data_IF_190895656524
#
_entry.id   IF_190895656524
#
_cell.length_a   1.000
_cell.length_b   1.000
_cell.length_c   1.000
_cell.angle_alpha   90.00
_cell.angle_beta   90.00
_cell.angle_gamma   90.00
#
_symmetry.space_group_name_H-M   'P 1'
#
loop_
_entity.id
_entity.type
_entity.pdbx_description
1 polymer ?
#
# COMPACT_ATOMS: atom_id res chain seq x y z
N UNK A 1 -6.54 10.55 14.39
CA UNK A 1 -7.80 10.26 14.24
C UNK A 1 -7.70 8.59 13.62
N UNK A 2 -8.69 8.30 13.27
CA UNK A 2 -8.51 6.72 12.72
C UNK A 2 -8.59 6.98 11.49
N UNK A 3 -8.39 6.82 10.48
CA UNK A 3 -8.23 6.86 8.95
C UNK A 3 -8.48 5.18 8.87
N UNK A 4 -9.80 4.65 7.42
CA UNK A 4 -10.30 3.66 6.89
C UNK A 4 -9.74 3.82 5.47
N UNK A 5 -8.86 2.70 5.41
CA UNK A 5 -8.56 2.66 4.17
C UNK A 5 -9.60 1.09 3.25
N UNK A 6 -10.08 1.74 2.16
CA UNK A 6 -10.50 0.67 1.51
C UNK A 6 -9.81 -0.08 0.48
N UNK A 7 -9.57 -1.32 1.08
CA UNK A 7 -8.69 -2.15 0.15
C UNK A 7 -9.24 -3.39 -0.76
N UNK A 8 -10.51 -2.69 -1.24
CA UNK A 8 -11.48 -4.00 -2.25
C UNK A 8 -11.44 -2.85 -3.20
N UNK A 9 -11.87 -3.76 -3.92
CA UNK A 9 -12.33 -3.46 -5.14
C UNK A 9 -13.56 -3.45 -5.45
N UNK A 10 -14.55 -2.43 -6.33
CA UNK A 10 -16.03 -2.39 -6.36
C UNK A 10 -16.18 -3.96 -7.46
N UNK A 11 -17.47 -4.37 -7.34
CA UNK A 11 -18.00 -5.11 -7.98
C UNK A 11 -19.34 -4.79 -9.25
N UNK A 12 -19.08 -4.92 -9.95
CA UNK A 12 -19.64 -4.49 -11.13
C UNK A 12 -19.86 -5.01 -12.21
N UNK A 13 -20.98 -5.03 -12.68
CA UNK A 13 -21.33 -5.81 -14.31
C UNK A 13 -20.06 -5.42 -15.05
N UNK A 14 -19.55 -6.52 -15.71
CA UNK A 14 -18.37 -6.50 -16.35
C UNK A 14 -16.74 -5.86 -16.21
N UNK A 15 -16.86 -6.33 -14.63
CA UNK A 15 -15.82 -6.21 -14.08
C UNK A 15 -14.61 -7.58 -14.41
N UNK A 16 -13.31 -7.47 -14.12
CA UNK A 16 -12.25 -8.37 -14.29
C UNK A 16 -12.65 -9.28 -13.46
N UNK A 17 -12.80 -10.68 -13.80
CA UNK A 17 -12.81 -12.39 -12.75
C UNK A 17 -11.91 -12.75 -13.83
N UNK A 18 -11.38 -14.09 -12.84
CA UNK A 18 -10.34 -15.22 -13.61
C UNK A 18 -10.99 -15.83 -14.97
N UNK A 19 -10.30 -15.59 -15.38
CA UNK A 19 -11.09 -15.70 -17.61
C UNK A 19 -10.95 -17.30 -17.24
N UNK A 20 -12.14 -18.12 -16.74
CA UNK A 20 -11.91 -19.86 -16.73
C UNK A 20 -13.42 -20.03 -16.67
N UNK A 21 -14.27 -20.93 -17.22
CA UNK A 21 -15.49 -21.25 -17.23
C UNK A 21 -16.01 -21.84 -16.20
N UNK A 22 -15.05 -22.15 -14.91
CA UNK A 22 -15.77 -22.42 -13.53
C UNK A 22 -16.02 -20.88 -12.78
N UNK A 23 -15.40 -19.99 -13.35
CA UNK A 23 -15.38 -19.06 -12.49
C UNK A 23 -16.09 -18.11 -13.25
N UNK A 24 -17.87 -17.78 -12.27
CA UNK A 24 -18.74 -16.73 -13.65
C UNK A 24 -18.40 -15.49 -13.16
N UNK A 25 -19.09 -14.77 -13.95
CA UNK A 25 -18.57 -13.23 -14.32
C UNK A 25 -19.81 -12.77 -12.77
N UNK A 26 -19.67 -11.67 -12.04
CA UNK A 26 -20.72 -10.73 -11.51
C UNK A 26 -21.60 -10.27 -12.49
N UNK A 27 -22.79 -10.55 -12.22
CA UNK A 27 -23.95 -9.98 -12.21
C UNK A 27 -24.73 -9.70 -11.31
N UNK A 28 -25.15 -8.60 -11.36
CA UNK A 28 -26.70 -7.68 -10.72
C UNK A 28 -27.61 -7.59 -11.72
N UNK A 29 -29.21 -8.30 -10.82
CA UNK A 29 -29.92 -7.56 -11.65
C UNK A 29 -30.73 -7.40 -10.81
N UNK A 30 -31.44 -5.92 -11.38
CA UNK A 30 -32.53 -5.22 -10.11
C UNK A 30 -33.84 -5.95 -10.59
N UNK A 31 -34.51 -6.29 -9.28
CA UNK A 31 -35.92 -7.02 -8.85
C UNK A 31 -36.56 -5.91 -8.76
N UNK A 32 -36.57 -5.68 -7.45
CA UNK A 32 -37.33 -4.41 -7.43
C UNK A 32 -37.18 -2.83 -7.58
N UNK A 33 -38.03 -2.72 -8.03
CA UNK A 33 -37.97 -0.91 -8.67
C UNK A 33 -39.02 0.07 -7.52
N UNK A 34 -38.31 1.01 -7.08
CA UNK A 34 -39.15 2.12 -6.49
C UNK A 34 -40.44 2.22 -6.80
N UNK A 35 -41.21 2.55 -8.37
CA UNK A 35 -42.02 3.34 -8.78
C UNK A 35 -43.29 1.95 -8.99
N UNK A 36 -42.97 0.75 -8.66
CA UNK A 36 -43.55 -0.14 -8.60
C UNK A 36 -43.53 -0.77 -6.98
N UNK A 37 -42.64 -1.17 -6.41
CA UNK A 37 -42.52 -1.90 -5.14
C UNK A 37 -42.61 -1.16 -4.07
N UNK A 38 -41.99 0.24 -4.20
CA UNK A 38 -41.62 1.63 -3.41
C UNK A 38 -40.74 1.35 -2.50
N UNK A 39 -39.50 -0.36 -2.99
CA UNK A 39 -38.37 -0.30 -2.56
C UNK A 39 -37.13 -0.93 -3.76
N UNK A 40 -36.35 -0.46 -3.71
CA UNK A 40 -34.98 -1.49 -4.58
C UNK A 40 -34.38 -2.51 -3.99
N UNK A 41 -34.35 -3.63 -4.79
CA UNK A 41 -33.53 -5.02 -4.47
C UNK A 41 -33.01 -5.17 -5.51
N UNK A 42 -31.65 -5.97 -5.51
CA UNK A 42 -30.70 -6.16 -6.53
C UNK A 42 -30.63 -8.14 -6.06
N UNK A 43 -30.55 -8.85 -7.46
CA UNK A 43 -30.06 -9.93 -7.58
C UNK A 43 -28.90 -10.38 -7.86
N UNK A 44 -27.66 -10.94 -7.10
CA UNK A 44 -26.64 -10.88 -7.25
C UNK A 44 -25.80 -11.96 -7.61
N UNK A 45 -24.80 -12.20 -8.90
CA UNK A 45 -24.65 -13.96 -9.22
C UNK A 45 -23.08 -13.17 -9.09
N UNK A 46 -22.03 -14.20 -8.15
CA UNK A 46 -20.67 -13.92 -7.73
C UNK A 46 -20.13 -15.13 -7.68
N UNK A 47 -18.83 -15.92 -7.95
CA UNK A 47 -18.21 -16.93 -7.71
C UNK A 47 -17.68 -16.48 -6.00
N UNK A 48 -17.60 -17.34 -5.48
CA UNK A 48 -16.47 -17.66 -4.29
C UNK A 48 -15.31 -16.77 -4.25
N UNK A 49 -14.71 -17.15 -5.39
CA UNK A 49 -12.94 -16.49 -5.98
C UNK A 49 -13.90 -14.69 -6.81
N UNK A 50 -14.38 -13.99 -6.12
CA UNK A 50 -14.89 -12.88 -7.08
C UNK A 50 -14.30 -11.62 -6.28
N UNK A 51 -13.46 -10.39 -7.24
CA UNK A 51 -13.20 -9.56 -6.91
C UNK A 51 -12.13 -9.58 -5.34
N UNK A 52 -11.85 -8.52 -4.63
CA UNK A 52 -11.12 -8.66 -3.37
C UNK A 52 -11.75 -10.10 -2.64
N UNK A 53 -10.77 -10.84 -2.20
CA UNK A 53 -11.48 -12.44 -1.31
C UNK A 53 -10.53 -12.90 -0.90
N UNK A 54 -10.88 -13.84 -0.03
CA UNK A 54 -9.96 -15.11 0.63
C UNK A 54 -10.48 -16.15 0.25
N UNK A 55 -9.38 -17.20 -0.19
CA UNK A 55 -9.09 -18.57 0.30
C UNK A 55 -9.12 -19.41 1.04
N UNK A 56 -10.03 -20.47 1.42
CA UNK A 56 -10.11 -21.53 2.49
C UNK A 56 -9.11 -22.66 2.19
N UNK A 57 -8.66 -23.36 2.68
CA UNK A 57 -8.40 -25.22 2.58
C UNK A 57 -8.94 -25.26 1.70
N UNK A 58 -10.37 -25.88 1.78
CA UNK A 58 -10.56 -26.60 0.88
C UNK A 58 -10.76 -25.94 -0.65
N UNK A 59 -10.47 -24.63 -0.74
CA UNK A 59 -10.34 -24.12 -2.34
C UNK A 59 -9.06 -24.98 -3.63
N UNK A 60 -8.22 -25.88 -2.25
CA UNK A 60 -6.77 -26.35 -3.07
C UNK A 60 -6.96 -27.66 -2.30
N UNK A 61 -7.46 -27.98 -1.58
CA UNK A 61 -7.25 -29.95 -0.35
C UNK A 61 -8.25 -30.24 -0.30
N UNK A 62 -8.26 -31.46 -1.21
CA UNK A 62 -9.48 -31.81 -0.77
C UNK A 62 -9.59 -32.50 0.70
N UNK A 63 -11.25 -31.99 1.21
CA UNK A 63 -11.21 -32.32 2.64
C UNK A 63 -10.50 -31.24 3.47
N UNK A 64 -10.35 -30.17 2.58
CA UNK A 64 -10.23 -28.75 3.41
C UNK A 64 -11.20 -28.44 4.29
N UNK A 65 -10.63 -27.75 5.28
CA UNK A 65 -11.24 -26.48 6.24
C UNK A 65 -12.30 -25.52 5.11
N UNK A 66 -13.71 -25.18 5.39
CA UNK A 66 -14.24 -24.77 4.43
C UNK A 66 -14.49 -23.06 5.70
N UNK A 67 -15.01 -22.21 4.50
CA UNK A 67 -14.92 -20.66 4.87
C UNK A 67 -16.06 -20.45 6.52
N UNK A 68 -16.63 -21.65 6.58
CA UNK A 68 -17.46 -21.09 7.74
C UNK A 68 -17.28 -21.57 9.13
N UNK A 69 -16.12 -22.86 8.66
CA UNK A 69 -15.79 -23.28 9.60
C UNK A 69 -14.14 -23.01 10.06
N UNK A 70 -13.79 -21.57 9.84
CA UNK A 70 -12.56 -21.00 9.84
C UNK A 70 -12.52 -19.92 11.16
N UNK A 71 -11.65 -20.24 12.29
CA UNK A 71 -11.22 -19.32 13.13
C UNK A 71 -11.40 -17.42 12.79
N UNK A 72 -11.69 -16.79 13.23
CA UNK A 72 -12.23 -15.31 12.92
C UNK A 72 -10.50 -14.86 12.77
N UNK A 73 -9.88 -15.10 14.02
CA UNK A 73 -8.94 -14.42 14.28
C UNK A 73 -7.93 -14.35 12.73
N UNK A 74 -7.60 -14.99 11.77
CA UNK A 74 -6.22 -14.87 10.81
C UNK A 74 -7.37 -13.41 10.38
N UNK A 75 -8.20 -13.06 10.46
CA UNK A 75 -8.74 -11.78 9.02
C UNK A 75 -9.25 -10.79 10.05
N UNK A 76 -8.82 -10.52 11.50
CA UNK A 76 -8.95 -9.38 12.19
C UNK A 76 -7.76 -8.63 12.46
N UNK A 77 -7.04 -8.37 12.57
CA UNK A 77 -5.95 -7.87 13.55
C UNK A 77 -4.63 -7.27 12.66
N UNK A 78 -3.57 -7.04 13.41
CA UNK A 78 -2.11 -6.17 13.01
C UNK A 78 -2.02 -7.30 12.37
N UNK A 79 -1.69 -5.91 11.08
CA UNK A 79 -1.05 -6.83 9.58
C UNK A 79 0.15 -5.86 9.57
N UNK A 80 1.25 -6.22 8.88
CA UNK A 80 2.63 -5.59 7.68
C UNK A 80 2.12 -5.84 6.23
N UNK A 81 2.33 -4.60 5.66
CA UNK A 81 2.95 -4.07 4.40
C UNK A 81 4.47 -4.80 4.25
N UNK A 82 4.47 -5.13 3.11
CA UNK A 82 5.95 -5.85 2.92
C UNK A 82 6.17 -5.01 1.63
N UNK A 83 7.29 -4.19 1.13
CA UNK A 83 7.04 -3.95 0.07
C UNK A 83 7.96 -4.36 -1.18
N UNK A 84 7.73 -4.87 -2.15
CA UNK A 84 8.09 -5.66 -2.99
C UNK A 84 7.75 -4.57 -4.57
N UNK A 85 7.40 -3.16 -4.64
CA UNK A 85 7.06 -2.43 -5.94
C UNK A 85 8.63 -2.31 -6.76
N UNK A 86 9.57 -2.52 -6.18
CA UNK A 86 11.09 -3.11 -6.85
C UNK A 86 10.70 -4.50 -7.94
N UNK A 87 9.98 -5.27 -7.67
CA UNK A 87 9.65 -6.21 -8.27
C UNK A 87 9.41 -5.87 -10.00
N UNK A 88 9.73 -7.21 -10.47
CA UNK A 88 9.67 -6.35 -12.26
C UNK A 88 8.62 -7.99 -12.55
N UNK A 89 7.95 -7.80 -13.65
CA UNK A 89 7.22 -8.37 -13.57
C UNK A 89 7.81 -10.12 -14.35
N UNK A 90 6.75 -10.62 -14.08
CA UNK A 90 7.30 -12.30 -13.68
C UNK A 90 8.78 -12.66 -12.94
N UNK A 91 9.04 -11.72 -12.01
CA UNK A 91 10.02 -12.06 -10.92
C UNK A 91 9.54 -13.20 -10.23
N UNK A 92 10.33 -13.80 -10.09
CA UNK A 92 10.00 -15.12 -8.48
C UNK A 92 10.38 -14.47 -7.05
N UNK A 93 9.90 -14.32 -6.27
CA UNK A 93 10.07 -13.38 -4.99
C UNK A 93 10.80 -15.05 -4.29
N UNK A 94 11.95 -14.89 -4.04
CA UNK A 94 12.50 -15.92 -2.50
C UNK A 94 12.99 -15.36 -1.47
N UNK A 95 13.29 -16.72 -1.00
CA UNK A 95 13.19 -16.25 1.04
C UNK A 95 14.24 -15.63 1.00
N UNK A 96 15.60 -14.84 0.22
CA UNK A 96 16.56 -13.56 0.88
C UNK A 96 15.86 -12.35 0.73
N UNK A 97 14.87 -12.60 -0.64
CA UNK A 97 13.85 -11.10 -0.77
C UNK A 97 13.06 -10.54 0.19
N UNK A 98 12.53 -11.99 0.94
CA UNK A 98 11.82 -11.27 2.52
C UNK A 98 12.76 -11.35 3.85
N UNK A 99 13.49 -12.04 3.80
CA UNK A 99 14.77 -12.18 4.85
C UNK A 99 15.28 -10.51 4.48
N UNK A 100 15.44 -9.83 3.25
CA UNK A 100 16.34 -8.30 3.08
C UNK A 100 15.23 -7.24 4.34
N UNK A 101 13.69 -7.99 4.34
CA UNK A 101 12.78 -7.25 3.95
C UNK A 101 12.50 -6.97 5.06
N UNK A 102 12.08 -8.07 6.01
CA UNK A 102 11.08 -8.74 7.04
C UNK A 102 12.53 -8.93 8.28
N UNK A 103 13.72 -9.26 7.85
CA UNK A 103 14.89 -9.73 8.74
C UNK A 103 14.22 -10.71 10.10
N UNK A 104 14.31 -10.44 11.29
CA UNK A 104 14.22 -11.46 12.26
C UNK A 104 12.28 -11.40 12.60
N UNK A 105 11.77 -10.15 12.35
CA UNK A 105 10.90 -9.75 12.87
C UNK A 105 9.52 -10.67 12.75
N UNK A 106 8.70 -10.89 13.91
CA UNK A 106 7.66 -11.98 13.30
C UNK A 106 6.78 -11.49 12.94
N UNK A 107 5.85 -12.27 11.87
CA UNK A 107 4.42 -10.60 10.88
C UNK A 107 3.52 -12.68 10.97
N UNK A 108 2.16 -11.65 11.46
CA UNK A 108 1.35 -12.65 11.16
C UNK A 108 0.15 -12.20 10.13
N UNK A 109 0.37 -11.37 9.71
CA UNK A 109 -0.50 -11.14 8.53
C UNK A 109 0.37 -10.42 7.93
N UNK A 110 0.32 -10.74 6.89
CA UNK A 110 1.75 -10.55 6.10
C UNK A 110 1.11 -10.02 4.72
N UNK A 111 1.09 -8.81 4.15
CA UNK A 111 0.69 -8.30 3.13
C UNK A 111 1.78 -7.74 2.06
N UNK A 112 1.69 -8.62 1.00
CA UNK A 112 2.90 -8.21 -0.35
C UNK A 112 2.18 -6.82 -1.31
N UNK A 113 3.15 -5.95 -1.52
CA UNK A 113 2.79 -4.41 -2.14
C UNK A 113 3.40 -4.69 -3.47
N UNK A 114 2.95 -4.70 -4.52
CA UNK A 114 3.91 -5.06 -5.58
C UNK A 114 2.98 -3.75 -6.13
N UNK A 115 2.12 -2.87 -5.94
CA UNK A 115 1.69 -1.96 -7.09
C UNK A 115 0.54 -2.52 -8.08
N UNK A 116 0.42 -3.90 -7.81
CA UNK A 116 0.06 -4.31 -9.35
C UNK A 116 -1.50 -3.92 -9.22
N UNK A 117 -1.94 -3.49 -8.67
CA UNK A 117 -3.56 -2.83 -8.99
C UNK A 117 -3.49 -2.45 -10.13
N UNK A 118 -2.28 -1.66 -10.59
CA UNK A 118 -2.48 -0.63 -11.59
C UNK A 118 -2.61 -1.34 -12.89
N UNK A 119 -2.35 -2.65 -12.86
CA UNK A 119 -2.49 -3.43 -13.53
C UNK A 119 -3.94 -4.33 -14.16
N UNK A 120 -5.04 -3.44 -13.20
CA UNK A 120 -6.66 -4.54 -12.76
C UNK A 120 -7.22 -3.67 -14.29
N UNK A 121 -8.38 -4.75 -14.71
CA UNK A 121 -8.94 -4.37 -15.44
C UNK A 121 -8.47 -5.51 -17.42
N UNK A 122 -6.62 -5.65 -16.85
CA UNK A 122 -6.16 -5.93 -18.19
C UNK A 122 -5.27 -7.78 -17.88
N UNK A 123 -5.77 -7.83 -19.49
CA UNK A 123 -5.20 -9.34 -19.53
C UNK A 123 -3.38 -9.48 -18.44
N UNK A 124 -2.59 -8.56 -18.37
CA UNK A 124 -1.27 -8.20 -17.58
C UNK A 124 -1.54 -8.40 -15.94
N UNK A 125 -2.66 -7.63 -15.76
CA UNK A 125 -2.88 -8.67 -14.46
C UNK A 125 -2.39 -10.13 -13.93
N UNK A 126 -3.13 -10.75 -14.98
CA UNK A 126 -3.26 -12.18 -15.01
C UNK A 126 -1.47 -13.40 -15.13
N UNK A 127 -1.31 -12.55 -16.27
CA UNK A 127 -0.31 -13.14 -17.04
C UNK A 127 1.36 -12.96 -16.68
N UNK A 128 1.61 -11.62 -16.05
CA UNK A 128 2.46 -11.18 -16.02
C UNK A 128 2.91 -11.01 -14.22
N UNK A 129 2.39 -11.17 -13.17
CA UNK A 129 2.36 -10.94 -12.14
C UNK A 129 3.99 -11.36 -11.40
N UNK A 130 4.47 -10.79 -10.47
CA UNK A 130 5.36 -11.16 -9.37
C UNK A 130 4.48 -12.62 -8.72
N UNK A 131 5.15 -13.89 -8.29
CA UNK A 131 5.48 -14.35 -7.93
C UNK A 131 6.35 -15.21 -6.83
N UNK A 132 5.47 -16.06 -5.62
CA UNK A 132 6.60 -16.46 -4.97
C UNK A 132 6.88 -18.27 -4.88
N UNK A 133 8.68 -18.21 -4.75
CA UNK A 133 8.69 -19.78 -4.92
C UNK A 133 8.09 -20.52 -3.62
N UNK A 134 8.47 -21.98 -4.12
CA UNK A 134 8.04 -22.86 -2.88
C UNK A 134 8.71 -22.59 -1.82
N UNK A 135 9.40 -22.34 -1.95
CA UNK A 135 10.88 -22.55 -0.83
C UNK A 135 9.97 -20.98 0.07
N UNK A 136 10.30 -20.04 -0.49
CA UNK A 136 9.19 -18.78 0.36
C UNK A 136 8.04 -19.14 1.15
N UNK A 137 7.26 -20.06 0.12
CA UNK A 137 6.07 -20.36 0.85
C UNK A 137 6.08 -21.09 1.84
N UNK A 138 7.28 -21.98 2.19
CA UNK A 138 7.32 -22.76 3.16
C UNK A 138 8.13 -22.26 4.09
N UNK A 139 8.79 -21.32 3.83
CA UNK A 139 9.30 -19.98 5.03
C UNK A 139 8.57 -19.40 5.71
N UNK A 140 7.63 -18.65 4.93
CA UNK A 140 6.04 -18.09 5.45
C UNK A 140 5.32 -18.78 6.91
N UNK A 141 4.99 -20.04 6.46
CA UNK A 141 4.63 -21.56 7.16
C UNK A 141 5.82 -21.44 8.42
N UNK A 142 6.67 -21.78 8.14
CA UNK A 142 8.16 -21.86 9.19
C UNK A 142 7.79 -20.49 9.99
N UNK A 143 7.69 -19.56 9.60
CA UNK A 143 7.38 -17.57 10.14
C UNK A 143 6.10 -17.89 11.02
N UNK A 144 5.37 -19.09 10.98
CA UNK A 144 4.17 -18.52 11.76
C UNK A 144 3.09 -17.55 11.12
N UNK A 145 2.96 -17.51 9.64
CA UNK A 145 2.26 -16.23 9.22
C UNK A 145 1.06 -17.09 8.85
N UNK A 146 0.00 -16.18 9.59
CA UNK A 146 -1.65 -16.95 9.47
C UNK A 146 -2.05 -16.52 7.77
N UNK A 147 -2.19 -14.96 7.74
CA UNK A 147 -2.90 -14.53 6.94
C UNK A 147 -1.56 -14.29 5.71
N UNK A 148 -2.00 -14.73 4.45
CA UNK A 148 -0.76 -13.66 3.33
C UNK A 148 -1.90 -13.03 2.14
N UNK A 149 -1.88 -11.77 2.37
CA UNK A 149 -2.68 -10.73 1.83
C UNK A 149 -1.44 -10.47 0.18
N UNK A 150 -2.57 -10.39 -0.82
CA UNK A 150 -1.66 -9.26 -2.00
C UNK A 150 -2.12 -8.54 -3.00
N UNK A 151 -1.86 -7.78 -3.39
CA UNK A 151 -2.42 -6.89 -4.57
C UNK A 151 -2.28 -7.63 -6.10
N UNK A 152 -1.95 -8.60 -6.06
CA UNK A 152 -1.91 -9.65 -7.41
C UNK A 152 -2.78 -11.06 -7.58
N UNK A 153 -3.03 -11.43 -8.36
CA UNK A 153 -4.14 -12.27 -8.77
C UNK A 153 -3.99 -13.93 -7.91
N UNK A 154 -2.55 -13.83 -7.65
CA UNK A 154 -2.26 -15.36 -6.84
C UNK A 154 -0.42 -15.39 -6.90
N UNK A 155 -0.98 -15.97 -5.70
CA UNK A 155 0.69 -16.18 -5.10
C UNK A 155 1.58 -17.22 -6.39
N UNK A 156 1.20 -17.87 -7.36
CA UNK A 156 1.45 -19.03 -7.56
C UNK A 156 2.14 -18.37 -9.20
N UNK A 157 3.12 -18.87 -10.22
CA UNK A 157 3.54 -18.20 -11.05
C UNK A 157 2.53 -18.43 -11.94
N UNK A 158 2.12 -17.76 -13.07
CA UNK A 158 1.27 -17.27 -14.13
C UNK A 158 1.45 -18.39 -15.27
N UNK A 159 2.70 -19.29 -15.33
CA UNK A 159 3.21 -20.13 -16.05
C UNK A 159 2.47 -21.65 -15.43
N UNK A 160 2.01 -21.86 -14.45
CA UNK A 160 1.68 -22.89 -13.31
C UNK A 160 0.30 -23.22 -13.22
N UNK A 161 -0.33 -23.30 -14.45
CA UNK A 161 -2.29 -23.07 -14.03
C UNK A 161 -2.12 -24.76 -14.50
N UNK A 162 -3.54 -24.45 -14.25
CA UNK A 162 -4.55 -25.93 -14.30
C UNK A 162 -4.22 -26.58 -15.14
N UNK A 163 -3.38 -27.93 -15.46
CA UNK A 163 -3.04 -29.05 -16.66
C UNK A 163 -1.72 -28.71 -16.67
N UNK A 164 -0.63 -27.98 -16.03
CA UNK A 164 0.46 -27.93 -15.47
C UNK A 164 1.03 -29.18 -14.84
N UNK A 165 2.27 -29.82 -14.83
CA UNK A 165 2.49 -30.62 -14.07
C UNK A 165 2.83 -29.73 -12.40
N UNK A 166 3.03 -28.26 -12.49
CA UNK A 166 3.23 -27.96 -10.95
C UNK A 166 2.20 -26.88 -10.78
N UNK A 167 0.29 -27.41 -11.06
CA UNK A 167 -0.74 -26.75 -10.65
C UNK A 167 -0.46 -26.54 -9.69
N UNK A 168 -0.36 -24.86 -9.20
CA UNK A 168 -0.89 -23.94 -8.28
C UNK A 168 0.28 -24.53 -6.84
N UNK A 169 1.47 -24.96 -6.88
CA UNK A 169 2.18 -25.32 -5.51
C UNK A 169 2.00 -24.55 -4.60
N UNK A 170 2.15 -23.33 -4.84
CA UNK A 170 1.95 -22.11 -3.65
C UNK A 170 0.68 -22.32 -2.74
N UNK A 171 -0.41 -22.10 -3.64
CA UNK A 171 -1.35 -22.18 -3.11
C UNK A 171 -1.38 -23.79 -2.25
N UNK A 172 -0.95 -24.61 -2.90
CA UNK A 172 -1.24 -26.13 -1.98
C UNK A 172 -0.11 -25.98 -0.59
N UNK A 173 1.21 -25.40 -0.87
CA UNK A 173 1.90 -25.02 0.26
C UNK A 173 1.36 -24.51 1.54
N UNK A 174 0.61 -23.07 1.22
CA UNK A 174 0.00 -22.34 1.98
C UNK A 174 -1.11 -22.76 2.78
N UNK A 175 -2.10 -23.08 1.94
CA UNK A 175 -3.36 -23.49 2.49
C UNK A 175 -3.49 -24.92 3.46
N UNK A 176 -2.56 -25.70 2.83
CA UNK A 176 -2.21 -27.39 3.34
C UNK A 176 -1.95 -26.48 5.14
N UNK A 177 -0.61 -25.46 5.34
CA UNK A 177 -0.49 -25.54 6.24
C UNK A 177 -1.56 -24.28 7.31
N UNK A 178 -2.72 -24.40 6.89
CA UNK A 178 -3.72 -23.22 7.34
C UNK A 178 -3.60 -21.49 6.95
N UNK A 179 -2.49 -21.46 6.69
CA UNK A 179 -2.11 -20.11 5.68
C UNK A 179 -3.24 -19.66 4.84
N UNK A 180 -4.10 -18.45 5.37
CA UNK A 180 -5.55 -17.51 4.67
C UNK A 180 -4.60 -16.87 3.67
N UNK A 181 -5.14 -17.04 2.86
CA UNK A 181 -4.67 -16.12 1.32
C UNK A 181 -6.04 -14.92 0.87
N UNK A 182 -5.62 -13.95 1.37
CA UNK A 182 -6.24 -12.75 0.66
C UNK A 182 -5.58 -11.83 -0.57
N UNK A 183 -6.60 -12.05 -1.76
CA UNK A 183 -6.06 -11.59 -3.23
C UNK A 183 -6.75 -10.87 -3.68
N UNK A 184 -6.01 -9.66 -4.82
CA UNK A 184 -7.09 -8.67 -5.03
C UNK A 184 -7.23 -7.41 -4.31
N UNK A 185 -5.95 -7.40 -3.65
CA UNK A 185 -6.25 -6.04 -2.87
C UNK A 185 -6.03 -5.18 -3.73
N UNK A 186 -6.26 -3.91 -3.70
CA UNK A 186 -5.81 -2.41 -3.88
C UNK A 186 -5.59 -1.59 -3.34
N UNK A 187 -5.02 -0.25 -3.43
CA UNK A 187 -5.33 1.03 -2.18
C UNK A 187 -4.26 0.62 -1.20
N UNK A 188 -2.98 -0.35 -1.73
CA UNK A 188 -2.35 -0.33 -0.55
C UNK A 188 -1.46 0.68 -0.51
N UNK A 189 -1.00 1.33 -1.38
CA UNK A 189 -0.20 2.72 -1.18
C UNK A 189 -0.74 3.86 -0.67
N UNK A 190 -2.03 4.11 -0.42
CA UNK A 190 -3.11 4.42 0.92
C UNK A 190 -3.42 4.49 2.09
N UNK A 191 -2.71 3.49 2.38
CA UNK A 191 -2.14 3.01 3.85
C UNK A 191 -0.96 4.08 4.28
N UNK A 192 -0.58 4.33 3.71
CA UNK A 192 0.87 5.23 3.48
C UNK A 192 1.82 5.02 4.94
N UNK A 193 1.79 3.72 5.23
CA UNK A 193 2.56 3.08 6.65
C UNK A 193 2.41 1.72 6.03
N UNK A 194 3.78 1.16 6.71
CA UNK A 194 3.45 -0.88 6.57
C UNK A 194 2.57 -0.98 7.86
N UNK A 195 2.70 -0.53 8.96
CA UNK A 195 1.42 -1.11 9.69
C UNK A 195 0.29 -0.93 9.65
N UNK A 196 -0.77 -1.58 9.99
CA UNK A 196 -2.33 -1.19 10.11
C UNK A 196 -2.80 -2.42 10.80
N UNK A 197 -4.03 -2.15 11.05
CA UNK A 197 -5.34 -3.27 11.53
C UNK A 197 -6.04 -3.64 10.48
N UNK A 198 -6.27 -4.50 9.89
CA UNK A 198 -6.70 -5.14 8.97
C UNK A 198 -8.16 -5.90 9.72
N UNK A 199 -8.64 -5.58 8.64
CA UNK A 199 -10.30 -6.24 8.55
C UNK A 199 -10.52 -6.78 7.83
N UNK A 200 -11.10 -8.48 7.35
CA UNK A 200 -11.27 -8.89 6.19
C UNK A 200 -11.97 -9.95 5.89
N UNK A 201 -12.68 -10.01 6.71
CA UNK A 201 -14.09 -10.90 7.17
C UNK A 201 -14.56 -11.41 6.18
N UNK A 202 -14.73 -12.62 5.52
CA UNK A 202 -15.90 -13.71 4.89
C UNK A 202 -16.75 -13.63 5.19
N UNK A 203 -17.95 -13.59 4.08
CA UNK A 203 -19.19 -14.18 3.98
C UNK A 203 -19.41 -15.44 4.70
N UNK A 204 -20.21 -15.41 5.57
CA UNK A 204 -20.18 -17.32 6.18
C UNK A 204 -20.81 -18.11 5.27
N UNK A 205 -20.65 -18.67 4.48
CA UNK A 205 -20.80 -19.21 3.07
C UNK A 205 -20.38 -20.63 3.85
N UNK A 206 -21.80 -21.17 3.84
CA UNK A 206 -21.69 -22.85 4.30
C UNK A 206 -20.72 -23.38 3.34
N UNK A 207 -20.07 -24.45 3.53
CA UNK A 207 -19.28 -25.61 2.73
C UNK A 207 -18.17 -24.43 1.50
N UNK A 208 -18.20 -23.13 2.18
CA UNK A 208 -17.57 -21.96 0.89
C UNK A 208 -15.98 -22.71 0.69
N UNK A 209 -15.66 -22.61 -0.40
CA UNK A 209 -14.06 -22.69 -0.37
C UNK A 209 -13.32 -21.16 -0.64
N UNK A 210 -13.66 -20.00 -0.57
CA UNK A 210 -13.76 -19.29 -0.10
C UNK A 210 -14.41 -18.14 -0.62
N UNK A 211 -14.53 -16.55 -0.30
CA UNK A 211 -15.63 -15.79 0.05
C UNK A 211 -15.02 -14.15 -0.60
N UNK A 212 -15.54 -13.61 -1.59
CA UNK A 212 -15.18 -11.85 -1.24
C UNK A 212 -15.31 -11.49 0.19
N UNK A 213 -14.63 -10.71 -0.02
CA UNK A 213 -14.18 -9.78 1.42
C UNK A 213 -14.37 -8.02 1.18
N UNK A 214 -15.25 -7.28 2.21
CA UNK A 214 -14.64 -5.61 2.04
C UNK A 214 -13.95 -5.78 2.91
N UNK A 215 -12.44 -5.80 2.27
CA UNK A 215 -11.16 -5.18 2.70
C UNK A 215 -10.74 -3.94 3.59
N UNK A 216 -10.54 -3.70 4.38
CA UNK A 216 -10.37 -2.28 5.30
C UNK A 216 -8.90 -2.27 6.13
N UNK A 217 -8.27 -1.67 5.75
CA UNK A 217 -6.91 -1.24 6.52
C UNK A 217 -7.54 0.16 7.70
N UNK A 218 -7.34 -0.22 8.71
CA UNK A 218 -7.41 1.21 9.92
C UNK A 218 -5.95 1.61 10.09
N UNK A 219 -5.62 2.56 9.79
CA UNK A 219 -4.55 3.59 10.19
C UNK A 219 -4.82 4.00 11.69
N UNK A 220 -4.26 4.51 12.38
CA UNK A 220 -4.32 5.45 13.61
C UNK A 220 -3.51 6.73 12.68
N UNK A 221 -4.64 7.95 11.72
CA UNK A 221 -3.74 8.62 11.78
C UNK A 221 -2.78 9.11 12.94
N UNK A 222 -1.86 8.90 12.72
CA UNK A 222 -0.73 9.95 13.77
C UNK A 222 -0.94 11.35 13.32
N UNK A 223 -2.42 12.25 13.52
CA UNK A 223 -2.91 13.30 12.57
C UNK A 223 -1.76 14.68 13.82
N UNK A 224 -0.93 14.97 12.70
CA UNK A 224 0.06 15.84 13.44
C UNK A 224 0.28 15.39 14.40
N UNK A 225 0.90 14.59 15.39
CA UNK A 225 1.70 14.42 16.28
C UNK A 225 2.34 15.49 15.89
N UNK A 226 2.60 16.81 16.30
CA UNK A 226 3.78 18.02 16.34
C UNK A 226 4.64 17.48 16.33
N UNK A 227 5.65 16.88 15.13
CA UNK A 227 6.98 17.18 14.58
C UNK A 227 6.56 18.71 13.90
N UNK A 228 6.95 19.25 15.09
CA UNK A 228 6.93 20.95 15.10
C UNK A 228 9.05 19.92 14.99
N UNK A 229 8.89 19.78 13.21
CA UNK A 229 10.48 20.15 12.90
C UNK A 229 10.35 21.41 13.19
N UNK A 230 11.49 21.46 13.97
CA UNK A 230 11.79 22.64 13.91
C UNK A 230 12.05 23.86 12.76
N UNK A 231 12.12 24.83 12.47
CA UNK A 231 12.27 25.55 10.85
C UNK A 231 13.87 25.67 11.02
N UNK A 232 14.71 24.90 11.65
CA UNK A 232 16.10 24.64 11.42
C UNK A 232 15.92 23.38 11.11
N UNK A 233 15.49 22.63 11.43
CA UNK A 233 15.53 21.30 10.72
C UNK A 233 14.96 20.83 8.99
N UNK A 234 13.74 21.61 9.21
CA UNK A 234 13.68 21.88 7.29
C UNK A 234 14.73 22.79 6.76
N UNK A 235 15.43 23.52 7.44
CA UNK A 235 16.46 24.58 6.48
C UNK A 235 17.40 23.76 6.25
N UNK A 236 18.51 23.15 7.78
CA UNK A 236 19.27 21.94 7.54
C UNK A 236 18.92 20.83 6.47
N UNK A 237 17.69 20.42 6.26
CA UNK A 237 17.56 19.41 5.34
C UNK A 237 17.46 19.69 3.85
N UNK A 238 17.14 20.98 3.14
CA UNK A 238 17.51 21.70 2.05
C UNK A 238 18.68 21.49 1.70
N UNK A 239 19.08 22.35 2.98
CA UNK A 239 20.99 22.48 2.43
C UNK A 239 21.71 21.31 2.70
N UNK A 240 21.42 20.25 3.26
CA UNK A 240 21.45 18.81 2.98
C UNK A 240 21.19 18.09 1.96
N UNK A 241 20.48 18.71 1.28
CA UNK A 241 20.39 18.41 -0.22
C UNK A 241 20.61 18.84 -1.82
N UNK A 242 21.05 20.25 -1.42
CA UNK A 242 21.30 21.24 -2.69
C UNK A 242 22.85 22.35 -1.94
N UNK A 243 23.20 22.06 -1.02
CA UNK A 243 24.59 22.94 -0.79
C UNK A 243 25.70 22.37 -1.68
N UNK A 244 26.32 23.41 -1.94
CA UNK A 244 27.71 22.85 -2.48
C UNK A 244 29.06 22.50 -1.05
N UNK A 245 28.26 22.38 -0.11
CA UNK A 245 29.23 22.45 1.65
C UNK A 245 28.46 22.52 2.34
N UNK A 246 28.53 21.29 3.39
CA UNK A 246 27.61 21.37 4.62
C UNK A 246 27.67 22.86 5.45
N UNK A 247 26.46 22.92 5.73
CA UNK A 247 26.49 23.50 6.92
C UNK A 247 26.78 24.14 8.01
N UNK A 248 27.77 24.82 8.56
CA UNK A 248 28.22 25.02 10.42
C UNK A 248 27.21 24.15 10.91
N UNK A 249 28.14 23.39 11.45
CA UNK A 249 27.37 22.80 13.40
C UNK A 249 27.56 23.96 14.47
N UNK A 250 26.81 24.43 15.37
CA UNK A 250 26.86 25.18 16.89
C UNK A 250 25.71 26.14 16.65
N UNK A 251 25.75 26.34 17.92
CA UNK A 251 24.74 27.42 18.10
C UNK A 251 24.90 28.68 17.31
N UNK A 252 25.63 29.24 16.45
CA UNK A 252 25.92 30.32 15.56
C UNK A 252 25.30 30.02 14.67
N UNK A 253 25.06 28.63 13.95
CA UNK A 253 24.54 28.53 12.58
C UNK A 253 23.21 29.08 12.42
N UNK A 254 22.96 30.07 11.87
CA UNK A 254 21.84 30.68 11.17
C UNK A 254 21.17 31.19 12.80
N UNK A 255 20.97 32.57 13.25
CA UNK A 255 20.65 33.03 14.22
C UNK A 255 19.40 33.35 13.81
N UNK A 256 18.34 32.84 13.30
CA UNK A 256 16.88 32.96 12.87
C UNK A 256 16.18 33.42 14.10
N UNK A 257 15.70 34.43 14.54
CA UNK A 257 15.27 35.51 15.19
C UNK A 257 13.15 35.18 14.81
N UNK A 258 12.52 34.08 15.27
CA UNK A 258 11.18 33.83 14.74
C UNK A 258 10.54 35.02 15.18
N UNK A 259 9.28 35.42 15.01
CA UNK A 259 7.89 36.47 15.31
C UNK A 259 7.06 35.02 15.24
N UNK A 260 6.20 35.31 16.62
CA UNK A 260 4.81 34.32 16.81
C UNK A 260 4.43 34.07 15.56
N UNK A 261 3.54 33.08 15.49
CA UNK A 261 3.07 32.98 13.97
C UNK A 261 3.84 32.48 13.15
N UNK A 262 5.01 31.93 12.83
CA UNK A 262 5.76 31.27 11.21
C UNK A 262 6.34 32.76 10.69
N UNK A 263 6.24 33.68 10.38
CA UNK A 263 7.06 34.83 10.29
C UNK A 263 8.31 34.66 10.40
N UNK A 264 9.44 35.52 9.57
CA UNK A 264 11.05 35.74 9.49
C UNK A 264 10.91 37.34 10.59
N UNK A 265 11.46 37.42 10.92
CA UNK A 265 11.71 38.74 11.42
C UNK A 265 12.61 39.38 10.02
N UNK A 266 12.35 40.67 9.68
CA UNK A 266 12.98 41.94 8.70
C UNK A 266 13.88 41.36 8.57
N UNK A 267 14.74 41.78 9.54
CA UNK A 267 16.31 41.70 10.02
C UNK A 267 16.80 40.36 9.49
N UNK A 268 16.25 39.45 10.60
CA UNK A 268 16.86 38.12 10.18
C UNK A 268 17.21 37.66 8.87
N UNK A 269 15.80 38.26 7.87
CA UNK A 269 16.25 37.60 6.00
C UNK A 269 17.32 38.16 5.60
N UNK A 270 17.38 39.22 5.76
CA UNK A 270 18.52 40.39 5.22
C UNK A 270 20.14 39.24 5.22
N UNK A 271 20.60 38.83 6.61
CA UNK A 271 21.08 38.35 6.95
C UNK A 271 21.75 37.10 6.45
N UNK A 272 20.46 36.17 6.40
CA UNK A 272 20.23 34.67 5.84
C UNK A 272 20.48 35.10 4.38
N UNK A 273 20.24 36.19 3.66
CA UNK A 273 20.49 36.34 1.83
C UNK A 273 21.82 35.88 1.74
N UNK A 274 22.45 36.66 2.18
CA UNK A 274 23.87 36.72 1.62
C UNK A 274 24.22 35.32 2.25
N UNK A 275 24.31 34.03 2.90
CA UNK A 275 24.35 33.09 3.65
C UNK A 275 24.20 32.06 2.60
N UNK A 276 22.46 32.25 2.20
CA UNK A 276 21.91 31.38 1.20
C UNK A 276 22.46 31.43 -0.54
N UNK A 277 22.86 33.23 -0.45
CA UNK A 277 23.34 33.33 -2.17
C UNK A 277 24.96 32.55 -2.40
N UNK A 278 25.43 32.48 -0.90
CA UNK A 278 26.76 32.09 -1.22
C UNK A 278 26.89 30.65 -1.44
N UNK A 279 26.32 30.08 -0.33
CA UNK A 279 25.97 28.47 -0.17
C UNK A 279 25.54 27.32 -1.53
N UNK A 280 24.66 28.59 -1.83
CA UNK A 280 23.75 28.04 -2.69
C UNK A 280 24.52 28.50 -4.48
N UNK A 281 25.18 29.35 -4.50
CA UNK A 281 25.50 30.33 -6.06
C UNK A 281 24.21 30.57 -6.15
N UNK A 282 23.71 31.74 -5.84
CA UNK A 282 22.02 31.57 -6.70
C UNK A 282 22.22 33.51 -6.15
N UNK A 283 21.41 34.15 -6.94
CA UNK A 283 21.06 35.14 -6.94
C UNK A 283 19.45 35.79 -6.60
N UNK A 284 19.22 36.67 -5.30
CA UNK A 284 17.57 36.72 -5.28
C UNK A 284 17.12 38.23 -6.10
N UNK A 285 16.41 38.10 -7.02
CA UNK A 285 16.04 39.40 -7.37
C UNK A 285 15.00 39.83 -6.96
N UNK A 286 15.11 41.86 -6.93
CA UNK A 286 14.50 42.91 -6.54
C UNK A 286 12.89 41.94 -6.48
N UNK A 287 12.09 41.48 -7.00
CA UNK A 287 10.93 40.92 -7.05
C UNK A 287 10.62 39.90 -6.32
N UNK A 288 11.66 38.76 -6.44
CA UNK A 288 11.40 37.53 -4.93
C UNK A 288 11.60 38.56 -3.90
N UNK A 289 12.69 39.16 -3.36
CA UNK A 289 13.14 39.72 -2.17
C UNK A 289 11.59 40.59 -2.12
N UNK A 290 10.69 41.33 -2.75
CA UNK A 290 9.65 42.06 -2.55
C UNK A 290 8.13 41.06 -2.46
N UNK A 291 8.39 40.21 -2.88
CA UNK A 291 7.14 39.13 -2.78
C UNK A 291 6.65 38.28 -1.28
N UNK A 292 5.47 37.98 -1.47
CA UNK A 292 4.88 37.32 0.04
C UNK A 292 5.44 35.72 0.50
N UNK A 293 5.68 35.18 -0.78
CA UNK A 293 6.41 34.20 -0.49
C UNK A 293 7.44 34.41 0.21
N UNK A 294 8.63 35.37 -0.09
CA UNK A 294 9.59 35.44 0.55
C UNK A 294 9.60 35.58 2.04
N UNK A 295 8.58 35.77 2.59
CA UNK A 295 8.55 36.11 4.09
C UNK A 295 7.74 35.31 4.81
N UNK A 296 7.73 33.97 4.41
CA UNK A 296 7.48 33.39 5.00
C UNK A 296 8.76 31.81 4.29
N UNK A 297 8.83 30.81 5.15
CA UNK A 297 9.74 29.45 5.25
C UNK A 297 9.59 28.76 4.29
N UNK A 298 8.06 28.54 4.05
CA UNK A 298 7.72 27.82 3.14
C UNK A 298 7.96 28.38 1.42
N UNK A 299 7.81 29.81 1.60
CA UNK A 299 7.78 30.52 0.48
C UNK A 299 9.45 30.73 -0.19
N UNK A 300 9.77 31.07 0.78
CA UNK A 300 11.66 31.06 0.90
C UNK A 300 11.98 29.68 0.30
N UNK A 301 12.06 28.50 0.82
CA UNK A 301 11.94 27.32 -0.01
C UNK A 301 12.15 27.35 -0.82
N UNK A 302 10.64 27.21 -1.46
CA UNK A 302 9.98 27.30 -3.30
C UNK A 302 10.54 28.37 -4.03
N UNK A 303 10.88 29.39 -3.46
CA UNK A 303 12.28 30.34 -4.65
C UNK A 303 13.60 29.71 -4.67
N UNK A 304 13.83 29.36 -3.53
CA UNK A 304 15.21 28.60 -3.33
C UNK A 304 15.38 27.48 -4.50
N UNK A 305 13.84 26.41 -4.45
CA UNK A 305 14.12 25.08 -5.52
C UNK A 305 14.10 25.84 -6.53
N UNK A 306 13.90 26.74 -7.09
CA UNK A 306 13.74 27.56 -8.62
C UNK A 306 15.06 28.05 -8.96
N UNK A 307 15.26 28.91 -8.23
CA UNK A 307 17.00 29.31 -8.71
C UNK A 307 17.88 28.63 -8.42
N UNK A 308 17.76 27.21 -7.71
CA UNK A 308 18.62 26.08 -7.45
C UNK A 308 18.92 25.23 -8.60
N UNK A 309 17.82 25.34 -9.30
CA UNK A 309 17.76 24.40 -10.95
C UNK A 309 18.29 25.22 -11.74
N UNK A 310 19.54 24.16 -12.63
CA UNK A 310 19.71 25.03 -13.71
C UNK A 310 18.89 24.84 -14.86
N UNK A 311 19.03 26.08 -15.40
CA UNK A 311 18.32 26.40 -16.82
C UNK A 311 19.12 25.33 -18.04
#
# INVERSE_FOLDING_TARGET
>A
MRQFVDLSYVLHDGMTTYPVPWSPPFEMTQLGRHAIEGRESRKIVIGTHCGTHVDAPRHFIPGGTTIDQLALEPFVGPATVVDFTDAKPLQEIGVSDFERRIGGRHIDRLVMRFDWSDHWGTLKFYSEQPFISEDAARWLVRRSVRLLGMDTPQADSPKNGRGSERDSPVHKILLRAGVIKLEYMTNLRALGTDEFELIALPLNIREGDGSPVRCIGIVEDKGLSEIVMTHEELVREFFARHAKSPLPTGKDALTVQYLDHGLIDSFGIVTMIADFESALGVTFSAEDMQSYEFQTIGGLIGILDRLAKPG
#
